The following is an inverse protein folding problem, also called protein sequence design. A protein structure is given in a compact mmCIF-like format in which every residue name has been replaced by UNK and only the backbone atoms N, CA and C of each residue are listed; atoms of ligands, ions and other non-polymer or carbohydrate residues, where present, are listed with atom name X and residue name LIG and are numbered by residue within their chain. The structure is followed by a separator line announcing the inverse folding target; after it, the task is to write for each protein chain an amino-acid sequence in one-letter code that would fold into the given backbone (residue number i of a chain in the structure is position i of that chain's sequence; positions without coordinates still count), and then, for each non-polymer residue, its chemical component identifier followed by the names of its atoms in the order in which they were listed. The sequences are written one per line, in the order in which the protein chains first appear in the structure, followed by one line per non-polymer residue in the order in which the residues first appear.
data_IF_833346272822
#
_entry.id   IF_833346272822
#
_cell.length_a   1.000
_cell.length_b   1.000
_cell.length_c   1.000
_cell.angle_alpha   90.00
_cell.angle_beta   90.00
_cell.angle_gamma   90.00
#
_symmetry.space_group_name_H-M   'P 1'
#
loop_
_entity.id
_entity.type
_entity.pdbx_description
1 polymer ?
#
# COMPACT_ATOMS: atom_id res chain seq x y z
N UNK A 1 30.94 20.47 -12.97
CA UNK A 1 30.77 20.16 -11.58
C UNK A 1 29.79 19.40 -11.21
N UNK A 2 30.01 17.92 -10.66
CA UNK A 2 29.00 16.87 -10.32
C UNK A 2 28.15 17.43 -9.12
N UNK A 3 26.84 18.26 -9.26
CA UNK A 3 25.83 18.14 -8.55
C UNK A 3 25.64 16.75 -7.62
N UNK A 4 26.40 16.77 -6.68
CA UNK A 4 25.77 15.53 -5.18
C UNK A 4 24.12 15.32 -5.06
N UNK A 5 23.67 13.98 -6.26
CA UNK A 5 22.68 14.04 -5.83
C UNK A 5 22.46 14.12 -4.45
N UNK A 6 21.35 14.86 -4.14
CA UNK A 6 20.90 14.87 -2.27
C UNK A 6 19.85 13.97 -2.11
N UNK A 7 20.80 13.01 -1.28
CA UNK A 7 19.40 11.87 -1.03
C UNK A 7 18.63 12.03 0.41
N UNK A 8 17.68 12.18 0.14
CA UNK A 8 16.84 12.69 1.14
C UNK A 8 16.96 11.23 2.17
N UNK A 9 16.82 11.51 3.66
CA UNK A 9 17.09 10.95 5.09
C UNK A 9 15.41 9.90 4.73
N UNK A 10 15.64 8.66 5.15
CA UNK A 10 14.62 7.14 4.61
C UNK A 10 13.45 7.95 5.76
N UNK A 11 13.60 8.59 7.00
CA UNK A 11 12.69 9.25 7.65
C UNK A 11 12.06 10.12 7.32
N UNK A 12 12.15 10.96 6.45
CA UNK A 12 11.73 12.10 5.74
C UNK A 12 10.11 11.47 4.59
N UNK A 13 9.36 12.37 4.81
CA UNK A 13 8.15 12.16 3.67
C UNK A 13 7.48 12.39 2.55
N UNK A 14 9.01 13.87 2.38
CA UNK A 14 8.89 14.02 0.92
C UNK A 14 10.56 14.80 0.79
N UNK A 15 10.65 14.97 -0.69
CA UNK A 15 11.28 16.35 -0.88
C UNK A 15 10.84 17.24 -0.79
N UNK A 16 11.27 18.69 -0.19
CA UNK A 16 10.38 19.70 -0.47
C UNK A 16 10.39 20.64 -1.79
N UNK A 17 11.43 20.03 -2.14
CA UNK A 17 12.17 20.58 -3.68
C UNK A 17 11.81 19.61 -4.86
N UNK A 18 11.01 18.64 -4.64
CA UNK A 18 10.18 17.76 -5.50
C UNK A 18 9.08 17.38 -5.49
N UNK A 19 8.04 17.98 -5.93
CA UNK A 19 6.76 17.76 -5.52
C UNK A 19 6.11 16.76 -6.24
N UNK A 20 5.33 15.73 -5.44
CA UNK A 20 4.94 15.01 -5.93
C UNK A 20 5.15 13.18 -5.59
N UNK A 21 6.47 13.32 -4.88
CA UNK A 21 7.02 12.23 -4.51
C UNK A 21 7.12 12.28 -3.29
N UNK A 22 6.34 10.97 -2.84
CA UNK A 22 6.13 10.70 -1.05
C UNK A 22 7.12 9.23 -0.67
N UNK A 23 7.39 9.64 0.07
CA UNK A 23 8.26 8.05 0.55
C UNK A 23 6.93 7.69 1.62
N UNK A 24 6.80 6.14 1.22
CA UNK A 24 5.51 6.03 1.69
C UNK A 24 5.45 5.03 2.67
N UNK A 25 6.68 4.69 3.42
CA UNK A 25 6.90 3.98 4.39
C UNK A 25 6.46 5.06 5.92
N UNK A 26 6.51 6.06 5.85
CA UNK A 26 6.38 7.00 6.86
C UNK A 26 5.18 7.27 7.01
N UNK A 27 3.70 6.79 6.20
CA UNK A 27 2.84 7.20 6.30
C UNK A 27 1.86 6.09 6.30
N UNK A 28 2.45 4.82 6.87
CA UNK A 28 2.00 3.37 7.00
C UNK A 28 2.00 3.28 8.45
N UNK A 29 0.55 2.64 8.82
CA UNK A 29 -0.05 2.38 9.76
C UNK A 29 0.37 0.92 10.73
N UNK A 30 -0.64 0.36 9.19
CA UNK A 30 -1.05 -0.78 9.44
C UNK A 30 0.35 -2.01 9.77
N UNK A 31 0.10 -3.12 10.50
CA UNK A 31 1.67 -3.45 10.95
C UNK A 31 1.75 -4.85 9.91
N UNK A 32 0.82 -5.47 8.75
CA UNK A 32 0.86 -6.47 8.35
C UNK A 32 1.32 -5.79 6.71
N UNK A 33 1.63 -4.22 6.66
CA UNK A 33 2.02 -3.87 5.20
C UNK A 33 3.62 -3.09 5.65
N UNK A 34 4.79 -3.97 5.13
CA UNK A 34 5.47 -3.19 5.16
C UNK A 34 6.57 -2.90 4.06
N UNK A 35 7.27 -1.34 3.96
CA UNK A 35 7.93 -0.63 3.41
C UNK A 35 9.43 -0.36 3.12
N UNK A 36 10.00 -0.90 2.88
CA UNK A 36 11.33 -0.43 2.23
C UNK A 36 11.28 1.15 2.43
N UNK A 37 12.82 1.33 2.57
CA UNK A 37 13.63 2.95 2.54
C UNK A 37 13.42 3.12 1.05
N UNK A 38 13.34 4.79 1.14
CA UNK A 38 13.74 5.22 -0.55
C UNK A 38 12.58 4.92 -1.24
N UNK A 39 11.61 3.62 -0.81
CA UNK A 39 10.15 3.38 -2.14
C UNK A 39 9.33 4.47 -1.94
N UNK A 40 8.31 5.41 -2.75
CA UNK A 40 8.00 6.35 -3.07
C UNK A 40 6.48 6.11 -3.83
N UNK A 41 5.62 6.72 -3.48
CA UNK A 41 4.40 6.71 -4.06
C UNK A 41 4.34 8.06 -4.95
N UNK A 42 3.91 7.97 -6.33
CA UNK A 42 3.69 9.17 -7.09
C UNK A 42 2.59 9.87 -7.11
N UNK A 43 2.20 10.94 -6.51
CA UNK A 43 0.74 11.20 -6.60
C UNK A 43 0.86 12.97 -6.77
N UNK A 44 -0.49 13.28 -6.95
CA UNK A 44 -0.57 14.89 -7.05
C UNK A 44 -0.70 15.61 -5.52
N UNK A 45 -1.69 15.16 -4.61
CA UNK A 45 -1.69 15.48 -3.41
C UNK A 45 -1.16 14.49 -2.31
N UNK A 46 -0.43 15.07 -1.69
CA UNK A 46 0.18 14.22 0.01
C UNK A 46 -1.22 13.41 0.65
N UNK A 47 -2.01 14.11 0.59
CA UNK A 47 -3.51 13.46 0.90
C UNK A 47 -3.32 11.84 0.85
N UNK A 48 -3.18 11.89 -0.74
CA UNK A 48 -2.97 10.65 -1.71
C UNK A 48 -1.83 9.65 -1.26
N UNK A 49 -1.23 10.07 -1.00
CA UNK A 49 -0.10 9.12 -0.19
C UNK A 49 -0.48 9.02 1.54
N UNK A 50 -0.82 9.63 2.14
CA UNK A 50 -1.64 9.03 3.65
C UNK A 50 -2.77 8.28 3.29
N UNK A 51 -3.45 8.40 2.20
CA UNK A 51 -4.18 7.41 2.62
C UNK A 51 -4.12 5.83 1.46
N UNK A 52 -2.75 6.02 0.89
CA UNK A 52 -1.99 4.62 -0.02
C UNK A 52 -2.80 3.43 1.15
N UNK A 53 -2.51 3.25 2.01
CA UNK A 53 -2.77 1.93 2.12
C UNK A 53 -4.48 1.22 2.53
N UNK A 54 -5.36 2.87 2.75
CA UNK A 54 -6.24 2.55 2.60
C UNK A 54 -7.25 1.90 0.84
N UNK A 55 -6.56 3.24 -0.16
CA UNK A 55 -7.00 3.72 -0.88
C UNK A 55 -6.24 2.20 -2.50
N UNK A 56 -4.62 2.33 -1.85
CA UNK A 56 -3.60 1.29 -3.10
C UNK A 56 -3.45 -0.27 -2.12
N UNK A 57 -3.96 -0.53 -1.33
CA UNK A 57 -3.96 -1.96 -0.89
C UNK A 57 -5.61 -2.43 -0.63
N UNK A 58 -5.63 -3.31 -1.22
CA UNK A 58 -7.43 -3.58 -1.67
C UNK A 58 -7.48 -4.99 -1.00
N UNK A 59 -8.52 -5.00 -0.25
CA UNK A 59 -9.33 -6.22 0.79
C UNK A 59 -7.93 -6.76 1.32
N UNK A 60 -7.67 -6.05 2.19
CA UNK A 60 -6.64 -6.14 3.08
C UNK A 60 -7.23 -6.50 4.90
N UNK A 61 -7.74 -7.73 4.81
CA UNK A 61 -8.06 -7.44 6.31
C UNK A 61 -8.00 -8.55 7.29
N UNK A 62 -7.48 -8.07 8.50
CA UNK A 62 -6.64 -7.94 9.76
C UNK A 62 -6.79 -9.55 10.14
N UNK A 63 -8.13 -10.43 9.79
CA UNK A 63 -8.31 -12.02 9.96
C UNK A 63 -7.70 -12.49 9.40
N UNK A 64 -7.21 -12.28 8.51
CA UNK A 64 -6.61 -13.13 7.12
C UNK A 64 -4.92 -13.17 7.50
N UNK A 65 -4.38 -12.42 8.43
CA UNK A 65 -3.44 -12.19 8.85
C UNK A 65 -2.35 -12.37 7.91
N UNK A 66 -2.58 -11.82 6.73
CA UNK A 66 -2.15 -12.21 4.94
C UNK A 66 -1.20 -10.38 4.85
N UNK A 67 0.13 -10.55 4.65
CA UNK A 67 1.09 -9.53 4.24
C UNK A 67 1.65 -8.76 3.27
N UNK A 68 1.72 -7.51 2.94
CA UNK A 68 2.37 -7.27 1.77
C UNK A 68 3.74 -6.59 1.72
N UNK A 69 4.78 -6.99 1.48
CA UNK A 69 5.86 -6.53 1.50
C UNK A 69 6.31 -5.84 0.40
N UNK A 70 7.00 -4.85 0.65
CA UNK A 70 7.53 -3.50 -0.78
C UNK A 70 9.12 -3.59 -0.32
N UNK A 71 9.97 -3.98 -1.83
CA UNK A 71 11.49 -3.71 -0.98
C UNK A 71 11.51 -2.38 -1.25
N UNK A 72 13.01 -2.03 -1.06
CA UNK A 72 13.31 -0.74 -0.94
C UNK A 72 13.52 0.26 -2.55
N UNK A 73 14.06 1.06 -2.69
CA UNK A 73 14.18 1.93 -3.24
C UNK A 73 12.88 1.83 -4.70
N UNK A 74 11.94 1.23 -4.84
CA UNK A 74 10.68 1.46 -5.32
C UNK A 74 9.80 2.34 -5.56
N UNK A 75 9.34 2.69 -7.21
CA UNK A 75 8.82 3.47 -7.66
C UNK A 75 7.51 3.18 -8.02
N UNK A 76 6.22 3.53 -6.98
CA UNK A 76 4.90 2.87 -7.25
C UNK A 76 4.07 4.42 -8.08
N UNK A 77 3.70 4.36 -9.27
CA UNK A 77 3.21 5.39 -9.88
C UNK A 77 1.68 5.43 -9.39
N UNK A 78 0.71 6.89 -9.68
CA UNK A 78 -0.29 6.95 -8.98
C UNK A 78 -1.31 5.76 -9.77
N UNK A 79 -2.30 5.77 -8.93
CA UNK A 79 -3.29 4.74 -8.98
C UNK A 79 -3.20 3.06 -8.95
N UNK A 80 -1.75 2.80 -8.66
CA UNK A 80 -1.65 1.23 -8.57
C UNK A 80 -2.36 1.20 -7.73
N UNK A 81 -2.98 -0.66 -7.17
CA UNK A 81 -3.31 -0.95 -6.42
C UNK A 81 -3.16 -2.71 -6.62
N UNK A 82 -3.15 -3.31 -5.08
CA UNK A 82 -2.54 -4.33 -4.81
C UNK A 82 -4.22 -5.29 -4.60
N UNK A 83 -3.84 -6.13 -4.82
CA UNK A 83 -4.91 -7.24 -4.34
C UNK A 83 -4.79 -7.90 -3.17
N UNK A 84 -5.39 -8.07 -1.83
CA UNK A 84 -5.19 -9.15 -0.87
C UNK A 84 -6.06 -10.20 -1.20
N UNK A 85 -5.21 -11.42 0.04
CA UNK A 85 -6.21 -12.22 -0.56
C UNK A 85 -7.96 -12.56 -0.09
N UNK A 86 -7.89 -11.13 0.61
CA UNK A 86 -9.84 -10.87 0.89
C UNK A 86 -10.95 -10.93 -0.29
N UNK A 87 -9.85 -10.50 -1.27
CA UNK A 87 -10.77 -10.53 -2.75
C UNK A 87 -11.04 -11.50 -3.21
N UNK A 88 -10.73 -12.94 -2.95
CA UNK A 88 -11.14 -13.90 -3.30
C UNK A 88 -12.09 -14.25 -2.77
N UNK A 89 -12.74 -15.47 -3.54
CA UNK A 89 -14.12 -16.17 -3.39
C UNK A 89 -13.93 -17.79 -3.37
N UNK A 90 -14.74 -18.27 -2.32
CA UNK A 90 -14.59 -20.01 -2.59
C UNK A 90 -15.00 -20.23 -3.66
N UNK A 91 -13.92 -20.90 -4.38
CA UNK A 91 -14.10 -22.02 -5.27
C UNK A 91 -14.44 -23.22 -5.29
N UNK A 92 -14.25 -23.80 -4.07
CA UNK A 92 -14.19 -25.50 -3.89
C UNK A 92 -15.96 -25.59 -4.06
N UNK A 93 -16.99 -25.02 -3.40
CA UNK A 93 -17.90 -25.04 -3.34
C UNK A 93 -18.99 -24.59 -4.55
N UNK A 94 -20.15 -25.34 -4.97
CA UNK A 94 -21.09 -25.32 -6.05
C UNK A 94 -21.32 -23.70 -6.34
N UNK A 95 -21.88 -22.99 -5.39
CA UNK A 95 -21.23 -21.49 -5.95
C UNK A 95 -20.69 -20.68 -4.60
N UNK A 96 -20.15 -19.95 -6.04
CA UNK A 96 -18.75 -18.87 -5.36
C UNK A 96 -19.54 -17.76 -5.00
N UNK A 97 -20.95 -17.69 -5.15
CA UNK A 97 -21.58 -16.63 -4.27
C UNK A 97 -21.49 -16.88 -2.73
N UNK A 98 -21.44 -15.30 -1.92
CA UNK A 98 -20.65 -15.63 -0.45
C UNK A 98 -22.12 -15.68 0.15
N UNK A 99 -22.71 -17.41 -0.04
CA UNK A 99 -23.99 -16.57 1.02
C UNK A 99 -23.61 -16.72 2.29
N UNK A 100 -22.50 -17.12 2.94
CA UNK A 100 -21.86 -17.26 4.70
C UNK A 100 -22.22 -15.93 4.94
N UNK A 101 -22.08 -14.95 4.32
CA UNK A 101 -22.27 -12.92 4.76
C UNK A 101 -23.64 -12.82 4.81
N UNK A 102 -24.77 -14.10 4.56
CA UNK A 102 -26.35 -13.81 4.47
C UNK A 102 -27.02 -14.96 5.47
N UNK A 103 -26.38 -15.33 6.38
CA UNK A 103 -26.38 -16.20 7.91
C UNK A 103 -25.90 -16.13 8.95
N UNK A 104 -26.97 -15.38 10.03
CA UNK A 104 -26.32 -15.48 11.29
C UNK A 104 -25.51 -16.41 12.26
N UNK A 105 -25.82 -18.02 11.19
CA UNK A 105 -25.15 -19.08 11.71
C UNK A 105 -23.57 -19.48 11.12
N UNK A 106 -22.80 -19.26 12.13
CA UNK A 106 -21.48 -19.87 12.00
C UNK A 106 -21.37 -21.23 12.33
#
# INVERSE_FOLDING_TARGET
MSKKAMIIPPTSKKNPKISGFYLIKNYITNPNIEIGDYTYYHCDQEQEAIEFQNKSILYHFPYLNDQIIIGKFCSIAKNVKFLMNGANHNYQNFLSYPLAFLTDKI
#
